data_IF_845213172116
#
_entry.id   IF_845213172116
#
_cell.length_a   1.000
_cell.length_b   1.000
_cell.length_c   1.000
_cell.angle_alpha   90.00
_cell.angle_beta   90.00
_cell.angle_gamma   90.00
#
_symmetry.space_group_name_H-M   'P 1'
#
loop_
_entity.id
_entity.type
_entity.pdbx_description
1 polymer ?
#
# COMPACT_ATOMS: atom_id res chain seq x y z
N UNK A 1 -8.41 16.76 -11.75
CA UNK A 1 -7.29 15.91 -11.08
C UNK A 1 -7.58 14.26 -10.94
N UNK A 2 -6.38 13.82 -11.10
CA UNK A 2 -6.55 12.37 -11.38
C UNK A 2 -6.87 11.55 -9.88
N UNK A 3 -7.66 11.35 -9.55
CA UNK A 3 -8.22 10.71 -8.44
C UNK A 3 -7.47 8.90 -8.30
N UNK A 4 -7.05 9.41 -7.11
CA UNK A 4 -6.32 8.03 -6.72
C UNK A 4 -7.54 7.21 -7.19
N UNK A 5 -6.62 5.71 -7.67
CA UNK A 5 -7.59 4.35 -7.83
C UNK A 5 -9.05 4.36 -6.52
N UNK A 6 -9.95 5.07 -7.22
CA UNK A 6 -11.26 4.64 -6.72
C UNK A 6 -11.84 3.56 -5.81
N UNK A 7 -10.54 2.38 -6.55
CA UNK A 7 -10.25 1.02 -5.76
C UNK A 7 -9.78 0.95 -4.72
N UNK A 8 -8.78 1.65 -4.05
CA UNK A 8 -8.41 1.83 -2.97
C UNK A 8 -9.39 2.73 -1.66
N UNK A 9 -9.99 3.63 -2.30
CA UNK A 9 -10.75 3.98 -1.46
C UNK A 9 -12.16 3.04 -0.63
N UNK A 10 -11.94 2.25 -1.99
CA UNK A 10 -13.74 1.31 -2.00
C UNK A 10 -12.99 0.51 -0.81
N UNK A 11 -11.78 -0.02 -0.90
CA UNK A 11 -11.36 -1.26 -0.39
C UNK A 11 -11.25 -0.88 1.40
N UNK A 12 -10.65 0.59 1.62
CA UNK A 12 -10.48 0.63 2.85
C UNK A 12 -12.17 1.03 3.52
N UNK A 13 -13.32 1.10 2.97
CA UNK A 13 -14.84 1.35 3.27
C UNK A 13 -15.15 -0.69 3.20
N UNK A 14 -14.69 -1.44 2.29
CA UNK A 14 -14.94 -3.17 2.75
C UNK A 14 -13.85 -3.76 3.78
N UNK A 15 -12.86 -3.32 4.34
CA UNK A 15 -11.73 -3.63 5.00
C UNK A 15 -12.48 -3.88 6.44
N UNK A 16 -13.44 -4.59 6.04
CA UNK A 16 -14.30 -5.55 7.37
C UNK A 16 -14.59 -7.00 6.88
N UNK A 17 -13.93 -7.44 7.34
CA UNK A 17 -14.46 -9.14 8.37
C UNK A 17 -13.17 -10.01 8.27
N UNK A 18 -12.90 -10.37 9.69
CA UNK A 18 -11.91 -11.40 10.45
C UNK A 18 -11.70 -12.54 9.85
N UNK A 19 -11.83 -13.05 8.76
CA UNK A 19 -11.68 -14.11 7.80
C UNK A 19 -10.53 -14.60 7.11
N UNK A 20 -9.57 -13.41 7.36
CA UNK A 20 -7.87 -13.27 6.64
C UNK A 20 -6.52 -13.04 7.68
N UNK A 21 -7.32 -13.10 8.80
CA UNK A 21 -6.33 -12.58 9.84
C UNK A 21 -4.89 -13.41 9.49
N UNK A 22 -5.10 -14.85 8.92
CA UNK A 22 -3.89 -15.65 8.82
C UNK A 22 -2.99 -15.47 7.55
N UNK A 23 -3.49 -15.14 6.77
CA UNK A 23 -3.56 -14.29 5.96
C UNK A 23 -2.38 -12.93 5.69
N UNK A 24 -3.41 -12.19 6.28
CA UNK A 24 -2.43 -10.69 6.75
C UNK A 24 -1.18 -11.12 7.59
N UNK A 25 -1.05 -11.99 8.56
CA UNK A 25 0.30 -12.12 9.23
C UNK A 25 0.95 -13.07 8.74
N UNK A 26 0.42 -14.16 7.71
CA UNK A 26 1.97 -14.29 7.24
C UNK A 26 2.58 -13.25 5.99
N UNK A 27 1.64 -12.55 4.88
CA UNK A 27 2.17 -11.13 4.25
C UNK A 27 3.04 -10.60 5.37
N UNK A 28 2.94 -9.68 6.84
CA UNK A 28 3.27 -8.75 7.39
C UNK A 28 4.98 -10.02 7.66
N UNK A 29 4.89 -11.26 8.44
CA UNK A 29 5.79 -11.73 8.89
C UNK A 29 6.86 -11.79 7.56
N UNK A 30 6.41 -11.65 6.04
CA UNK A 30 7.00 -11.85 4.96
C UNK A 30 8.02 -10.75 4.97
N UNK A 31 7.20 -9.92 5.28
CA UNK A 31 7.91 -7.93 5.21
C UNK A 31 9.00 -8.09 6.10
N UNK A 32 8.54 -8.29 7.08
CA UNK A 32 9.41 -8.34 8.54
C UNK A 32 10.89 -9.15 8.16
N UNK A 33 10.48 -10.29 7.64
CA UNK A 33 11.58 -11.11 7.16
C UNK A 33 12.73 -10.66 5.90
N UNK A 34 12.19 -10.26 5.34
CA UNK A 34 12.50 -9.59 3.97
C UNK A 34 13.49 -8.24 4.35
N UNK A 35 12.77 -7.62 5.41
CA UNK A 35 13.74 -5.94 5.55
C UNK A 35 14.42 -6.51 6.93
N UNK A 36 14.67 -7.28 7.72
CA UNK A 36 15.56 -7.85 8.25
C UNK A 36 16.84 -8.08 7.98
N UNK A 37 16.71 -8.33 6.61
CA UNK A 37 18.07 -9.08 5.82
C UNK A 37 19.36 -7.85 5.39
N UNK A 38 18.38 -6.48 5.90
CA UNK A 38 19.29 -5.20 5.78
C UNK A 38 19.80 -4.89 7.12
N UNK A 39 19.55 -5.68 8.05
CA UNK A 39 19.64 -5.53 9.83
C UNK A 39 18.73 -5.86 10.50
N UNK A 40 19.33 -6.61 11.79
CA UNK A 40 17.70 -6.88 12.72
C UNK A 40 17.92 -6.08 13.79
N UNK A 41 18.43 -4.99 13.51
CA UNK A 41 18.34 -4.02 15.01
C UNK A 41 17.37 -2.80 14.25
N UNK A 42 16.07 -2.71 14.68
CA UNK A 42 15.23 -1.76 14.61
C UNK A 42 15.39 -0.48 14.81
N UNK A 43 16.51 0.04 15.33
CA UNK A 43 16.82 1.44 15.36
C UNK A 43 17.90 1.96 14.55
N UNK A 44 18.56 0.72 13.72
CA UNK A 44 19.36 1.18 12.60
C UNK A 44 18.80 0.24 11.21
N UNK A 45 17.54 -0.12 11.39
CA UNK A 45 16.80 -0.40 10.38
C UNK A 45 15.16 0.34 9.75
N UNK A 46 15.15 1.33 8.91
CA UNK A 46 13.92 2.08 9.01
C UNK A 46 12.55 1.24 8.60
N UNK A 47 13.15 0.60 7.53
CA UNK A 47 12.44 -0.79 6.59
C UNK A 47 11.78 -1.84 7.68
N UNK A 48 12.82 -2.51 8.62
CA UNK A 48 12.20 -3.44 9.77
C UNK A 48 11.80 -2.57 10.91
N UNK A 49 11.95 -1.66 11.17
CA UNK A 49 10.94 -0.97 11.74
C UNK A 49 9.17 -0.31 11.51
N UNK A 50 9.08 0.03 10.13
CA UNK A 50 8.18 -0.09 9.85
C UNK A 50 7.38 -1.25 9.39
N UNK A 51 7.95 -2.37 9.15
CA UNK A 51 6.88 -3.57 9.28
C UNK A 51 6.83 -4.27 10.38
N UNK A 52 7.85 -3.56 11.26
CA UNK A 52 7.04 -4.14 12.88
C UNK A 52 5.89 -3.07 13.64
N UNK A 53 6.06 -1.78 13.28
CA UNK A 53 4.65 -1.45 13.96
C UNK A 53 3.29 -1.51 12.83
N UNK A 54 3.89 -1.75 11.54
CA UNK A 54 2.63 -2.58 10.58
C UNK A 54 1.77 -4.22 11.21
N UNK A 55 3.02 -4.64 11.79
CA UNK A 55 2.66 -6.05 11.89
C UNK A 55 2.11 -6.07 13.44
N UNK A 56 2.33 -5.25 14.33
CA UNK A 56 1.63 -4.92 15.90
C UNK A 56 0.38 -3.94 15.75
N UNK A 57 0.22 -3.04 14.98
CA UNK A 57 -0.76 -2.48 14.65
C UNK A 57 -1.91 -3.55 13.86
N UNK A 58 -1.51 -4.46 13.38
CA UNK A 58 -2.68 -5.68 12.47
C UNK A 58 -2.77 -6.47 13.67
N UNK A 59 -2.12 -6.75 15.01
CA UNK A 59 -2.48 -7.27 16.34
C UNK A 59 -1.46 -9.30 15.83
N UNK A 60 -0.31 -8.34 15.33
CA UNK A 60 0.54 -9.67 15.33
C UNK A 60 0.95 -10.10 16.42
N UNK A 61 1.31 -11.42 17.09
CA UNK A 61 2.01 -11.67 18.48
C UNK A 61 3.64 -11.30 18.16
N UNK A 62 3.95 -10.79 19.11
CA UNK A 62 5.34 -10.46 19.37
C UNK A 62 6.31 -11.44 18.94
N UNK A 63 6.00 -12.97 19.77
CA UNK A 63 6.98 -13.95 19.06
C UNK A 63 6.95 -14.46 17.80
N UNK A 64 5.68 -13.92 16.83
CA UNK A 64 5.78 -14.05 15.84
C UNK A 64 6.39 -13.13 14.72
N UNK A 65 6.71 -11.84 15.58
CA UNK A 65 7.25 -10.87 15.10
C UNK A 65 9.20 -11.42 15.05
N UNK A 66 8.96 -11.44 16.15
CA UNK A 66 10.83 -12.16 16.93
C UNK A 66 11.51 -13.03 16.19
N UNK A 67 10.28 -13.95 15.61
CA UNK A 67 10.32 -15.37 14.76
C UNK A 67 10.72 -14.85 13.36
N UNK A 68 9.88 -14.18 13.00
CA UNK A 68 10.24 -13.59 11.21
C UNK A 68 12.08 -12.51 11.49
N UNK A 69 12.35 -11.81 12.59
CA UNK A 69 13.61 -11.28 12.30
C UNK A 69 14.35 -12.24 12.55
N UNK A 70 14.58 -13.03 13.57
CA UNK A 70 15.23 -14.06 13.73
C UNK A 70 15.56 -15.31 11.65
N UNK A 71 14.73 -15.63 11.35
CA UNK A 71 14.63 -15.71 10.26
C UNK A 71 15.32 -14.85 8.98
N UNK A 72 14.92 -13.87 8.69
CA UNK A 72 15.22 -12.94 7.96
C UNK A 72 16.83 -12.44 8.32
N UNK A 73 17.35 -12.55 9.42
CA UNK A 73 18.49 -12.19 9.73
C UNK A 73 19.66 -13.48 9.82
N UNK A 74 19.18 -14.29 9.32
CA UNK A 74 19.74 -15.76 9.43
C UNK A 74 20.25 -16.83 10.27
N UNK A 75 19.70 -16.08 11.59
CA UNK A 75 19.96 -16.73 13.30
C UNK A 75 18.84 -17.83 13.36
N UNK A 76 18.45 -18.23 12.62
CA UNK A 76 17.55 -19.34 12.92
C UNK A 76 18.31 -20.79 11.55
N UNK A 77 19.34 -20.77 11.21
CA UNK A 77 20.14 -21.20 10.19
C UNK A 77 19.09 -22.66 9.57
N UNK A 78 19.00 -22.25 8.07
CA UNK A 78 18.72 -23.28 7.21
C UNK A 78 19.02 -22.42 5.62
N UNK A 79 18.37 -23.54 4.44
CA UNK A 79 18.36 -22.81 3.52
C UNK A 79 16.91 -21.97 3.44
N UNK A 80 17.43 -20.69 3.72
CA UNK A 80 16.30 -20.21 4.21
C UNK A 80 15.72 -19.97 3.34
N UNK A 81 14.29 -19.56 3.28
CA UNK A 81 13.22 -19.41 2.55
C UNK A 81 13.60 -17.74 1.67
N UNK A 82 14.41 -17.80 0.98
CA UNK A 82 15.16 -16.60 0.04
C UNK A 82 13.96 -15.80 -0.60
N UNK A 83 12.84 -15.20 0.02
CA UNK A 83 11.67 -14.43 -0.39
C UNK A 83 12.80 -13.58 -1.46
N UNK A 84 12.02 -13.28 -2.40
CA UNK A 84 12.50 -12.12 -3.29
C UNK A 84 11.32 -11.52 -3.63
N UNK A 85 11.30 -10.18 -4.13
CA UNK A 85 10.46 -9.08 -4.39
C UNK A 85 10.36 -9.15 -5.98
N UNK A 86 9.14 -9.46 -6.49
CA UNK A 86 8.93 -9.36 -7.37
C UNK A 86 7.83 -8.95 -8.00
N UNK A 87 8.09 -8.39 -9.09
CA UNK A 87 7.06 -7.29 -9.18
C UNK A 87 6.09 -7.82 -10.81
N UNK A 88 4.30 -7.66 -11.35
CA UNK A 88 4.04 -8.96 -12.40
C UNK A 88 3.55 -6.83 -12.72
N UNK A 89 2.83 -7.18 -13.86
CA UNK A 89 2.32 -6.19 -14.51
C UNK A 89 1.24 -6.60 -15.86
N UNK A 90 0.15 -6.03 -15.92
CA UNK A 90 -0.80 -6.46 -17.01
C UNK A 90 -2.08 -5.67 -17.12
N UNK A 91 -2.70 -6.20 -17.81
CA UNK A 91 -4.54 -5.27 -18.56
C UNK A 91 -5.52 -6.01 -17.74
N UNK A 92 -6.34 -5.26 -17.00
CA UNK A 92 -7.31 -5.98 -16.42
C UNK A 92 -8.85 -5.91 -17.79
N UNK A 93 -9.96 -6.41 -17.45
CA UNK A 93 -11.05 -5.70 -18.42
C UNK A 93 -11.01 -4.49 -18.38
N UNK A 94 -11.19 -4.31 -19.98
CA UNK A 94 -11.64 -2.48 -20.22
C UNK A 94 -10.34 -1.65 -19.69
N UNK A 95 -9.16 -2.41 -20.59
CA UNK A 95 -7.66 -2.08 -20.42
C UNK A 95 -7.05 -1.33 -19.05
N UNK A 96 -7.61 -1.68 -17.88
CA UNK A 96 -7.31 -0.97 -16.60
C UNK A 96 -5.74 -1.49 -16.14
N UNK A 97 -4.75 -1.15 -16.09
CA UNK A 97 -3.56 -0.97 -16.08
C UNK A 97 -3.24 -1.56 -14.23
N UNK A 98 -2.74 -2.95 -14.58
CA UNK A 98 -2.40 -3.64 -13.02
C UNK A 98 -1.15 -3.77 -12.61
N UNK A 99 -0.78 -3.34 -11.62
CA UNK A 99 0.56 -3.69 -11.28
C UNK A 99 0.64 -4.29 -9.83
N UNK A 100 1.52 -5.63 -10.00
CA UNK A 100 1.48 -6.50 -8.84
C UNK A 100 2.72 -6.61 -8.15
N UNK A 101 2.88 -6.15 -6.72
CA UNK A 101 4.27 -6.84 -5.87
C UNK A 101 3.54 -8.03 -5.22
N UNK A 102 5.05 -8.84 -5.11
CA UNK A 102 4.66 -9.93 -4.47
C UNK A 102 6.17 -10.24 -3.65
N UNK A 103 5.73 -10.92 -2.68
CA UNK A 103 7.03 -11.34 -1.90
C UNK A 103 7.28 -12.87 -2.09
N UNK A 104 7.98 -13.38 -3.00
CA UNK A 104 8.08 -15.04 -3.19
C UNK A 104 9.03 -15.84 -2.84
N UNK A 105 8.92 -16.98 -2.44
CA UNK A 105 10.12 -17.94 -2.32
C UNK A 105 10.30 -18.94 -3.84
N UNK A 106 9.05 -18.71 -4.45
CA UNK A 106 8.74 -19.59 -5.83
C UNK A 106 8.26 -18.91 -7.35
N UNK A 107 8.96 -17.93 -7.65
CA UNK A 107 8.33 -17.27 -8.72
C UNK A 107 7.93 -18.01 -9.39
N UNK A 108 8.13 -19.26 -10.05
CA UNK A 108 6.89 -20.03 -10.93
C UNK A 108 6.03 -20.55 -10.43
N UNK A 109 5.84 -20.64 -9.23
CA UNK A 109 4.64 -20.50 -8.55
C UNK A 109 3.50 -19.70 -8.55
N UNK A 110 4.50 -18.49 -7.92
CA UNK A 110 3.48 -17.12 -7.83
C UNK A 110 2.96 -17.10 -9.61
N UNK A 111 4.10 -16.82 -10.37
CA UNK A 111 3.46 -16.41 -11.58
C UNK A 111 2.52 -16.86 -12.43
N UNK A 112 2.61 -18.56 -11.89
CA UNK A 112 1.09 -19.44 -12.60
C UNK A 112 -0.07 -18.43 -12.00
N UNK A 113 -0.15 -18.82 -10.83
CA UNK A 113 -1.36 -18.00 -9.88
C UNK A 113 -1.88 -16.85 -10.29
N UNK A 114 -0.99 -15.57 -10.36
CA UNK A 114 -1.09 -14.49 -11.19
C UNK A 114 -2.02 -14.39 -12.87
N UNK A 115 -0.96 -15.35 -13.30
CA UNK A 115 -1.53 -15.56 -14.81
C UNK A 115 -3.28 -16.21 -14.77
N UNK A 116 -3.05 -17.09 -13.54
CA UNK A 116 -4.57 -17.70 -13.12
C UNK A 116 -5.36 -16.73 -13.22
N UNK A 117 -5.23 -15.97 -12.38
CA UNK A 117 -6.43 -15.04 -11.43
C UNK A 117 -6.44 -13.80 -12.91
N UNK A 118 -5.74 -13.18 -13.78
CA UNK A 118 -5.86 -13.00 -14.95
C UNK A 118 -6.80 -13.38 -16.33
N UNK A 119 -6.15 -14.22 -16.28
CA UNK A 119 -7.04 -15.42 -17.31
C UNK A 119 -8.52 -15.59 -16.88
N UNK A 120 -9.04 -16.05 -15.37
CA UNK A 120 -10.20 -16.49 -14.95
C UNK A 120 -11.17 -14.84 -14.90
N UNK A 121 -10.60 -13.57 -14.96
CA UNK A 121 -11.52 -12.71 -14.94
C UNK A 121 -11.20 -11.79 -15.87
N UNK A 122 -10.83 -11.97 -17.46
CA UNK A 122 -10.69 -11.65 -18.59
C UNK A 122 -9.62 -10.43 -18.78
N UNK A 123 -8.90 -10.38 -18.26
CA UNK A 123 -7.49 -9.92 -18.18
C UNK A 123 -6.30 -10.62 -18.66
N UNK A 124 -5.14 -9.83 -18.75
CA UNK A 124 -3.61 -10.54 -19.51
C UNK A 124 -2.79 -9.93 -18.63
N UNK A 125 -2.16 -11.12 -18.31
CA UNK A 125 -0.77 -10.78 -17.50
C UNK A 125 0.24 -10.30 -18.56
N UNK A 126 0.69 -9.38 -18.52
CA UNK A 126 1.83 -8.80 -19.50
C UNK A 126 3.52 -9.43 -19.21
N UNK A 127 4.45 -8.43 -20.15
CA UNK A 127 6.00 -8.80 -20.10
C UNK A 127 6.09 -7.58 -18.98
N UNK A 128 7.31 -7.31 -17.86
CA UNK A 128 7.87 -6.42 -16.87
C UNK A 128 7.75 -5.26 -18.07
N UNK A 129 7.40 -4.38 -17.89
CA UNK A 129 7.40 -2.58 -18.03
C UNK A 129 6.60 -2.44 -18.89
N UNK A 130 5.14 -3.21 -19.27
CA UNK A 130 4.06 -3.04 -20.02
C UNK A 130 3.17 -2.07 -19.45
N UNK A 131 3.18 -2.12 -18.14
CA UNK A 131 2.32 -0.70 -17.03
C UNK A 131 2.79 0.72 -16.47
N UNK A 132 4.26 -0.48 -16.10
CA UNK A 132 4.84 0.30 -14.95
C UNK A 132 5.01 1.68 -15.04
N UNK A 133 5.31 1.82 -16.31
CA UNK A 133 5.45 3.93 -16.77
C UNK A 133 3.92 4.30 -16.31
N UNK A 134 3.33 3.97 -16.07
CA UNK A 134 1.67 4.43 -15.75
C UNK A 134 1.81 4.90 -14.48
N UNK A 135 3.00 4.40 -13.39
CA UNK A 135 2.73 4.02 -12.20
C UNK A 135 4.32 5.30 -11.49
N UNK A 136 3.97 5.52 -10.51
CA UNK A 136 5.07 6.15 -9.83
C UNK A 136 5.01 5.86 -8.18
N UNK A 137 6.05 5.43 -7.84
CA UNK A 137 5.90 5.31 -6.66
C UNK A 137 6.19 6.11 -5.41
N UNK A 138 5.40 6.35 -4.54
CA UNK A 138 5.81 7.62 -3.98
C UNK A 138 5.74 7.41 -2.33
N UNK A 139 6.04 8.42 -1.52
CA UNK A 139 5.80 8.23 -0.23
C UNK A 139 4.40 8.50 0.52
N UNK A 140 3.38 7.83 1.49
CA UNK A 140 2.28 7.92 1.81
C UNK A 140 2.38 7.78 2.92
N UNK A 141 1.17 8.71 3.75
CA UNK A 141 1.20 8.64 5.26
C UNK A 141 -0.19 9.02 5.27
N UNK A 142 -1.08 8.70 6.19
CA UNK A 142 -2.38 8.63 6.37
C UNK A 142 -2.21 9.35 7.73
N UNK A 143 -2.94 10.48 8.22
CA UNK A 143 -2.63 11.04 9.38
C UNK A 143 -4.53 11.59 9.66
N UNK A 144 -4.42 11.68 11.19
CA UNK A 144 -5.58 12.06 11.65
C UNK A 144 -5.54 13.44 12.92
N UNK A 145 -5.97 14.02 13.28
CA UNK A 145 -5.93 14.87 14.26
C UNK A 145 -5.64 14.00 15.60
N UNK A 146 -5.29 14.24 16.51
CA UNK A 146 -4.74 13.37 17.69
C UNK A 146 -6.06 13.64 18.43
N UNK A 147 -6.60 14.16 18.51
CA UNK A 147 -7.74 14.65 19.94
C UNK A 147 -9.46 14.24 20.18
N UNK A 148 -9.42 13.89 21.19
CA UNK A 148 -11.09 13.99 21.58
C UNK A 148 -11.34 15.15 21.48
N UNK A 149 -12.63 15.55 20.92
CA UNK A 149 -12.99 17.00 20.82
C UNK A 149 -12.46 18.01 19.99
N UNK A 150 -11.52 18.04 19.26
CA UNK A 150 -11.20 18.99 18.16
C UNK A 150 -11.70 18.73 16.77
N UNK A 151 -11.83 19.53 15.94
CA UNK A 151 -12.72 19.81 14.86
C UNK A 151 -12.17 18.58 14.18
N UNK A 152 -13.03 18.40 13.09
CA UNK A 152 -12.77 17.37 12.19
C UNK A 152 -12.01 18.15 11.18
N UNK A 153 -10.53 16.73 10.53
CA UNK A 153 -9.70 17.90 9.83
C UNK A 153 -10.22 18.33 8.39
N UNK A 154 -10.16 19.86 8.72
CA UNK A 154 -10.64 20.70 7.48
C UNK A 154 -10.10 21.06 6.26
N UNK A 155 -10.01 21.43 5.25
CA UNK A 155 -8.64 21.45 4.21
C UNK A 155 -7.77 23.11 5.04
N UNK A 156 -8.12 23.53 5.17
CA UNK A 156 -7.77 25.16 5.67
C UNK A 156 -6.54 24.74 6.99
N UNK A 157 -7.02 23.64 7.95
CA UNK A 157 -6.22 22.95 9.23
C UNK A 157 -5.00 22.28 8.59
N UNK A 158 -5.30 21.52 7.80
CA UNK A 158 -4.43 20.79 6.58
C UNK A 158 -3.05 21.58 6.01
N UNK A 159 -3.72 22.26 5.31
CA UNK A 159 -2.81 23.57 4.80
C UNK A 159 -1.90 23.93 5.63
N UNK A 160 -2.74 24.48 6.64
CA UNK A 160 -1.63 25.66 7.72
C UNK A 160 -0.74 24.28 8.20
N UNK A 161 -1.18 23.40 9.11
CA UNK A 161 -0.32 22.72 9.80
C UNK A 161 1.06 21.80 8.57
N UNK A 162 0.81 22.08 6.95
CA UNK A 162 1.65 21.14 6.12
C UNK A 162 2.87 22.39 5.80
N UNK A 163 2.41 23.91 5.54
CA UNK A 163 2.99 24.94 5.29
C UNK A 163 4.44 24.77 5.99
N UNK A 164 4.71 24.81 7.19
CA UNK A 164 5.70 24.33 8.07
C UNK A 164 6.76 22.93 7.78
N UNK A 165 6.59 22.00 7.16
CA UNK A 165 7.03 20.98 6.66
C UNK A 165 8.01 21.36 5.63
N UNK A 166 7.33 22.32 4.36
CA UNK A 166 8.32 22.76 3.88
C UNK A 166 9.10 23.69 3.66
N UNK A 167 9.27 24.07 5.18
CA UNK A 167 10.02 25.56 5.24
C UNK A 167 11.42 25.67 6.45
N UNK A 168 11.65 24.16 6.77
CA UNK A 168 12.33 23.69 8.09
C UNK A 168 13.82 25.12 7.12
N UNK A 169 13.94 25.59 8.05
CA UNK A 169 15.08 26.44 7.30
C UNK A 169 16.75 25.95 7.65
N UNK A 170 16.96 24.77 8.18
CA UNK A 170 17.98 24.72 8.17
C UNK A 170 19.19 23.26 7.52
N UNK A 171 17.95 23.29 6.54
CA UNK A 171 18.00 22.06 4.82
C UNK A 171 17.85 20.49 5.76
N UNK A 172 17.39 20.27 7.11
CA UNK A 172 17.30 18.64 7.14
C UNK A 172 16.20 18.48 7.95
N UNK A 173 15.61 17.99 7.21
CA UNK A 173 14.39 17.75 7.38
C UNK A 173 13.18 18.12 6.49
N UNK A 174 13.06 18.96 5.62
CA UNK A 174 12.42 19.56 4.77
C UNK A 174 11.32 18.19 3.98
N UNK A 175 10.22 18.74 4.18
CA UNK A 175 9.52 17.69 3.24
C UNK A 175 8.79 18.09 1.97
N UNK A 176 8.90 17.24 1.05
CA UNK A 176 8.19 18.46 -0.34
C UNK A 176 7.08 17.48 -0.09
N UNK A 177 6.27 18.70 0.11
CA UNK A 177 4.47 17.71 -0.15
C UNK A 177 4.41 17.98 -1.20
N UNK A 178 3.93 16.88 -2.17
CA UNK A 178 3.75 16.64 -3.45
C UNK A 178 2.22 17.17 -3.89
N UNK A 179 1.27 16.30 -2.73
CA UNK A 179 -0.07 16.59 -2.40
C UNK A 179 -0.51 15.58 -1.30
N UNK A 180 -2.26 16.13 -1.09
CA UNK A 180 -2.72 15.41 0.35
C UNK A 180 -4.23 15.04 -0.31
N UNK A 181 -4.66 14.11 0.66
CA UNK A 181 -6.37 14.18 -0.02
C UNK A 181 -7.27 14.43 1.27
N UNK A 182 -8.03 14.95 1.29
CA UNK A 182 -8.78 14.05 2.56
C UNK A 182 -9.57 13.16 2.73
N UNK A 183 -9.90 12.19 3.06
CA UNK A 183 -10.79 11.27 3.55
C UNK A 183 -11.66 11.12 4.61
N UNK A 184 -12.97 10.51 4.24
CA UNK A 184 -14.12 10.81 4.86
C UNK A 184 -13.16 10.41 6.69
N UNK A 185 -13.99 10.87 7.68
CA UNK A 185 -14.07 10.61 8.74
C UNK A 185 -12.76 11.41 9.23
N UNK A 186 -12.67 12.54 9.11
CA UNK A 186 -11.69 13.25 10.03
C UNK A 186 -10.08 13.06 9.51
N UNK A 187 -9.68 12.19 8.13
CA UNK A 187 -8.33 11.85 8.15
C UNK A 187 -8.04 12.36 6.98
N UNK A 188 -6.70 12.53 6.45
CA UNK A 188 -6.12 12.58 4.96
C UNK A 188 -4.94 11.90 4.84
N UNK A 189 -4.56 11.49 3.59
CA UNK A 189 -3.48 11.24 3.13
C UNK A 189 -2.17 12.52 2.79
N UNK A 190 -1.28 12.22 3.14
CA UNK A 190 -0.44 13.47 2.35
C UNK A 190 0.52 12.45 1.77
N UNK A 191 1.77 13.11 0.46
CA UNK A 191 2.53 12.19 -0.48
C UNK A 191 3.36 13.07 -0.56
N UNK A 192 4.60 12.41 -0.94
CA UNK A 192 5.62 13.04 -0.26
C UNK A 192 6.94 12.14 -1.89
N UNK A 193 8.00 12.72 -2.17
CA UNK A 193 8.90 11.55 -3.17
C UNK A 193 8.85 10.34 -2.34
N UNK A 194 9.54 9.19 -3.05
CA UNK A 194 10.10 8.06 -2.38
C UNK A 194 10.89 7.89 -1.66
N UNK A 195 11.92 8.92 -1.40
CA UNK A 195 12.87 9.20 -0.52
C UNK A 195 12.65 9.62 0.93
N UNK A 196 11.86 9.98 1.16
CA UNK A 196 11.54 11.34 1.89
C UNK A 196 9.85 10.20 2.90
N UNK A 197 10.02 9.18 3.10
CA UNK A 197 9.01 8.59 3.87
C UNK A 197 9.46 8.94 5.44
N UNK A 198 10.61 8.88 5.89
CA UNK A 198 10.73 8.53 7.47
C UNK A 198 10.56 10.70 7.64
N UNK A 199 10.97 11.01 6.80
CA UNK A 199 11.54 12.58 7.01
C UNK A 199 9.40 13.22 6.94
N UNK A 200 8.63 12.51 6.29
CA UNK A 200 7.50 12.67 6.21
C UNK A 200 6.62 12.40 7.21
N UNK A 201 7.17 10.74 7.77
CA UNK A 201 6.61 10.52 9.06
C UNK A 201 6.58 11.47 9.96
N UNK A 202 8.53 11.70 10.35
CA UNK A 202 8.74 12.51 11.46
C UNK A 202 8.12 14.06 11.58
N UNK A 203 7.57 14.52 10.63
CA UNK A 203 7.41 15.79 10.15
C UNK A 203 6.00 16.23 10.29
N UNK A 204 4.92 15.43 9.89
CA UNK A 204 3.67 15.39 10.41
C UNK A 204 3.69 14.69 11.50
N UNK A 205 4.09 14.07 12.55
CA UNK A 205 4.40 13.70 14.39
C UNK A 205 4.72 15.35 14.88
N UNK A 206 5.92 16.32 14.41
CA UNK A 206 5.84 17.12 14.78
C UNK A 206 4.98 18.08 14.82
N UNK A 207 4.66 18.34 13.55
CA UNK A 207 3.52 19.04 12.89
C UNK A 207 2.00 18.41 14.22
N UNK A 208 1.95 17.89 15.01
CA UNK A 208 0.66 17.70 15.98
C UNK A 208 -0.22 16.41 15.07
N UNK A 209 0.18 15.92 14.15
CA UNK A 209 -1.01 15.04 13.66
C UNK A 209 -0.50 13.72 14.54
N UNK A 210 -1.66 12.32 14.37
CA UNK A 210 -1.23 11.15 14.68
C UNK A 210 -1.39 10.49 13.24
N UNK A 211 -0.01 10.16 13.44
CA UNK A 211 0.50 8.92 12.00
C UNK A 211 -0.35 7.92 11.87
N UNK A 212 -1.48 7.80 11.58
CA UNK A 212 -2.25 6.31 11.71
C UNK A 212 -1.71 5.01 10.48
N UNK A 213 -1.19 5.04 9.14
CA UNK A 213 -0.41 3.98 8.25
C UNK A 213 0.71 5.03 7.79
N UNK A 214 1.83 4.87 7.69
CA UNK A 214 2.87 5.16 6.36
C UNK A 214 3.58 3.90 5.12
N UNK A 215 4.12 4.37 4.02
CA UNK A 215 4.10 3.31 3.08
C UNK A 215 4.50 3.76 2.46
N UNK A 216 5.72 3.44 0.94
CA UNK A 216 6.08 3.85 0.07
C UNK A 216 4.45 2.72 -0.61
N UNK A 217 4.13 3.57 -1.73
CA UNK A 217 2.75 3.27 -2.56
C UNK A 217 2.94 3.60 -3.96
N UNK A 218 2.55 2.49 -4.64
CA UNK A 218 2.43 2.96 -6.55
C UNK A 218 1.25 3.92 -6.67
N UNK A 219 1.12 4.58 -7.13
CA UNK A 219 0.24 5.88 -7.36
C UNK A 219 0.12 6.21 -9.07
N UNK A 220 -1.20 5.55 -9.77
CA UNK A 220 -1.42 5.82 -10.85
C UNK A 220 -1.16 7.24 -11.39
N UNK A 221 -0.94 7.65 -12.76
CA UNK A 221 -0.45 8.86 -13.38
C UNK A 221 -1.49 9.55 -14.01
N UNK A 222 -2.29 8.30 -14.52
CA UNK A 222 -3.56 8.32 -15.56
C UNK A 222 -4.20 7.44 -14.98
N UNK A 223 -5.85 7.95 -14.97
CA UNK A 223 -7.09 6.73 -14.75
C UNK A 223 -7.32 6.24 -16.15
N UNK A 224 -7.89 5.00 -15.84
CA UNK A 224 -8.26 4.40 -16.95
C UNK A 224 -10.33 4.10 -16.37
N UNK A 225 -10.99 4.99 -16.86
CA UNK A 225 -12.42 4.97 -16.49
C UNK A 225 -13.34 3.74 -17.75
N UNK A 226 -13.64 3.11 -16.30
CA UNK A 226 -14.93 2.35 -16.64
C UNK A 226 -16.41 2.74 -16.52
N UNK A 227 -16.98 2.49 -17.31
CA UNK A 227 -18.28 2.96 -17.90
C UNK A 227 -19.64 2.01 -18.15
N UNK A 228 -18.75 0.79 -18.48
CA UNK A 228 -19.28 -0.63 -18.08
C UNK A 228 -19.72 -1.38 -17.24
N UNK A 229 -20.72 -1.82 -16.80
CA UNK A 229 -20.60 -2.11 -15.17
C UNK A 229 -20.46 -3.47 -14.92
N UNK A 230 -20.29 -4.80 -16.43
CA UNK A 230 -19.93 -5.90 -16.22
C UNK A 230 -18.53 -5.84 -16.46
N UNK A 231 -17.82 -5.03 -17.40
CA UNK A 231 -16.60 -4.60 -17.00
C UNK A 231 -16.01 -4.55 -15.58
N UNK A 232 -16.54 -3.21 -15.32
CA UNK A 232 -15.74 -2.62 -13.64
C UNK A 232 -16.09 -3.94 -13.21
N UNK A 233 -17.41 -4.88 -12.70
CA UNK A 233 -17.41 -5.77 -11.88
C UNK A 233 -16.24 -6.76 -12.25
N UNK A 234 -16.21 -7.69 -13.05
CA UNK A 234 -14.79 -8.27 -13.65
C UNK A 234 -13.31 -7.73 -13.03
N UNK A 235 -13.52 -6.49 -13.47
CA UNK A 235 -11.99 -5.71 -13.18
C UNK A 235 -11.98 -6.10 -11.67
N UNK A 236 -12.80 -5.64 -11.43
CA UNK A 236 -13.21 -5.84 -9.25
C UNK A 236 -12.73 -6.83 -8.34
N UNK A 237 -13.24 -8.06 -9.68
CA UNK A 237 -13.30 -9.64 -8.93
C UNK A 237 -11.75 -9.95 -9.33
N UNK A 238 -11.17 -9.35 -10.06
CA UNK A 238 -10.03 -9.41 -10.71
C UNK A 238 -8.63 -9.12 -9.48
N UNK A 239 -9.09 -7.62 -8.94
CA UNK A 239 -8.24 -7.19 -8.03
C UNK A 239 -8.28 -8.05 -6.56
N UNK A 240 -9.60 -8.36 -6.49
CA UNK A 240 -10.08 -8.99 -5.20
C UNK A 240 -9.43 -10.62 -5.21
N UNK A 241 -9.58 -10.87 -6.42
CA UNK A 241 -8.47 -12.36 -6.82
C UNK A 241 -7.05 -12.66 -6.50
N UNK A 242 -6.32 -11.51 -7.38
CA UNK A 242 -4.98 -11.21 -7.53
C UNK A 242 -4.26 -10.79 -5.89
N UNK A 243 -4.66 -10.19 -4.42
CA UNK A 243 -4.94 -9.86 -3.41
C UNK A 243 -4.93 -11.08 -2.70
N UNK A 244 -5.94 -12.19 -2.97
CA UNK A 244 -6.31 -13.33 -2.02
C UNK A 244 -4.75 -13.96 -2.34
N UNK A 245 -4.08 -13.97 -2.78
CA UNK A 245 -3.33 -14.74 -3.56
C UNK A 245 -1.93 -14.49 -2.00
N UNK A 246 -1.50 -15.42 -1.46
CA UNK A 246 -0.73 -15.24 -0.28
C UNK A 246 0.53 -14.06 -0.60
N UNK A 247 1.08 -14.78 -1.67
CA UNK A 247 2.53 -13.97 -2.47
C UNK A 247 1.96 -12.40 -2.69
N UNK A 248 1.10 -12.04 -2.99
CA UNK A 248 1.04 -11.03 -2.91
C UNK A 248 1.04 -10.19 -2.02
N UNK A 249 1.89 -8.99 -2.11
CA UNK A 249 1.53 -7.34 -1.45
C UNK A 249 0.55 -6.90 -1.46
N UNK A 250 1.25 -5.86 -2.92
CA UNK A 250 0.09 -5.28 -2.90
C UNK A 250 -0.19 -5.42 -4.42
N UNK A 251 -1.36 -4.70 -4.96
CA UNK A 251 -2.23 -4.08 -5.71
C UNK A 251 -2.48 -2.95 -6.32
N UNK A 252 -1.96 -2.34 -6.91
CA UNK A 252 -2.43 -0.82 -7.71
C UNK A 252 -3.25 -1.10 -9.07
N UNK A 253 -4.08 -0.29 -9.34
CA UNK A 253 -4.54 -0.38 -10.94
C UNK A 253 -4.98 0.83 -10.82
N UNK A 254 -4.75 1.66 -11.99
CA UNK A 254 -5.44 2.99 -12.51
C UNK A 254 -7.13 2.82 -12.93
N UNK A 255 -7.54 1.96 -12.40
CA UNK A 255 -9.35 1.75 -12.27
C UNK A 255 -9.91 3.23 -11.69
N UNK A 256 -10.56 3.99 -12.62
CA UNK A 256 -11.84 4.69 -12.58
C UNK A 256 -13.11 4.12 -12.59
N UNK A 257 -14.01 4.51 -11.36
CA UNK A 257 -15.32 4.10 -12.38
C UNK A 257 -16.60 5.67 -11.12
N UNK A 258 -17.24 5.65 -11.90
CA UNK A 258 -18.05 6.28 -11.46
C UNK A 258 -19.31 6.16 -10.02
N UNK A 259 -19.45 6.70 -9.07
CA UNK A 259 -19.58 6.11 -7.84
C UNK A 259 -20.72 5.43 -7.75
N UNK A 260 -22.27 6.08 -8.37
CA UNK A 260 -23.50 5.55 -8.80
C UNK A 260 -22.95 4.05 -9.86
N UNK A 261 -22.17 3.90 -10.42
CA UNK A 261 -21.96 2.57 -10.62
C UNK A 261 -21.26 1.56 -9.96
N UNK A 262 -20.74 2.47 -8.96
CA UNK A 262 -19.73 1.30 -7.70
C UNK A 262 -20.70 0.73 -6.77
N UNK A 263 -21.92 1.85 -6.52
CA UNK A 263 -23.00 1.72 -5.78
C UNK A 263 -24.26 0.67 -5.72
N UNK A 264 -24.08 0.83 -7.50
CA UNK A 264 -24.89 0.14 -8.03
C UNK A 264 -24.12 -1.54 -8.05
N UNK A 265 -23.20 -2.11 -7.67
CA UNK A 265 -22.54 -3.66 -7.21
C UNK A 265 -22.02 -3.91 -6.56
N UNK A 266 -22.61 -2.89 -5.43
CA UNK A 266 -22.54 -3.02 -3.76
C UNK A 266 -24.25 -4.13 -3.69
N UNK A 267 -24.99 -3.82 -4.23
CA UNK A 267 -26.31 -4.10 -4.51
C UNK A 267 -26.44 -5.49 -4.67
#
# INVERSE_FOLDING_TARGET
>A
MAGHSKWAQIKRTKAVVDAKRGAVFTRLGREITVAARGGSDPAGNFQLRTAIEKAKAAGVPNANIERAIAKGSGQLGGPGDSFEAVRYEGYGPGGVAVLIEALTDNRNRTAADVRLAFSKHGGNLGETGCVGYLFEQLSVARVAWPSRGEPTLDEEALLEALLPLAETGDGSGAVEVLRYDLLNEGSAEVFAPFAQLESLQDGLRRAGFSVLEWEHRWIAGSGCRLEDADQLRRCLKLLDALEELDDVRSVTANLEAEDALLEALET
#
